data_IF_219608717449
#
_entry.id   IF_219608717449
#
_cell.length_a   1.000
_cell.length_b   1.000
_cell.length_c   1.000
_cell.angle_alpha   90.00
_cell.angle_beta   90.00
_cell.angle_gamma   90.00
#
_symmetry.space_group_name_H-M   'P 1'
#
loop_
_entity.id
_entity.type
_entity.pdbx_description
1 polymer ?
#
# COMPACT_ATOMS: atom_id res chain seq x y z
N UNK A 1 6.79 -2.57 4.64
CA UNK A 1 7.65 -4.03 5.13
C UNK A 1 7.07 -5.20 4.35
N UNK A 2 7.50 -5.72 3.66
CA UNK A 2 7.37 -6.68 3.01
C UNK A 2 8.81 -8.11 3.84
N UNK A 3 8.27 -8.86 4.33
CA UNK A 3 8.96 -10.23 5.18
C UNK A 3 9.23 -11.35 4.20
N UNK A 4 9.99 -11.85 4.36
CA UNK A 4 9.86 -12.95 3.65
C UNK A 4 10.09 -12.90 1.99
N UNK A 5 10.24 -12.35 1.24
CA UNK A 5 9.84 -11.58 0.00
C UNK A 5 9.67 -12.97 -1.16
N UNK A 6 10.21 -14.45 -0.74
CA UNK A 6 10.25 -15.50 -1.62
C UNK A 6 8.66 -16.04 -1.70
N UNK A 7 7.84 -15.89 -1.00
CA UNK A 7 6.46 -16.34 -1.19
C UNK A 7 5.69 -15.76 -2.02
N UNK A 8 4.68 -16.61 -3.00
CA UNK A 8 4.00 -15.40 -3.85
C UNK A 8 3.07 -14.26 -3.32
N UNK A 9 2.59 -14.53 -2.49
CA UNK A 9 1.58 -13.64 -2.06
C UNK A 9 2.20 -13.04 -0.34
N UNK A 10 2.62 -11.82 -0.13
CA UNK A 10 3.03 -11.21 1.38
C UNK A 10 2.46 -10.59 1.83
N UNK A 11 1.51 -10.17 2.92
CA UNK A 11 0.95 -9.12 3.63
C UNK A 11 1.95 -7.95 3.93
N UNK A 12 1.84 -6.82 3.63
CA UNK A 12 2.63 -5.41 3.86
C UNK A 12 2.17 -5.06 5.43
N UNK A 13 3.22 -5.26 6.49
CA UNK A 13 3.59 -5.02 7.94
C UNK A 13 4.12 -3.26 7.74
N UNK A 14 3.53 -2.85 9.07
CA UNK A 14 4.30 -1.33 9.54
C UNK A 14 5.78 -1.99 10.63
N UNK A 15 6.52 -1.66 10.30
CA UNK A 15 7.80 -1.84 10.28
C UNK A 15 8.77 -0.38 11.13
N UNK A 16 9.95 -0.76 12.03
CA UNK A 16 10.60 0.43 11.92
C UNK A 16 11.27 0.93 10.95
N UNK A 17 11.56 1.73 10.46
CA UNK A 17 12.18 2.76 9.14
C UNK A 17 14.06 2.28 8.99
N UNK A 18 14.22 1.51 8.55
CA UNK A 18 15.70 1.21 8.28
C UNK A 18 16.15 1.24 6.84
N UNK A 19 15.19 1.88 6.08
CA UNK A 19 15.79 2.12 4.76
C UNK A 19 15.85 1.04 4.03
N UNK A 20 16.01 -0.40 4.27
CA UNK A 20 15.87 -1.44 3.56
C UNK A 20 15.16 -1.77 2.31
N UNK A 21 16.12 -2.63 1.54
CA UNK A 21 15.04 -2.57 -0.43
C UNK A 21 13.54 -2.97 0.26
N UNK A 22 13.55 -3.71 1.55
CA UNK A 22 12.41 -4.64 1.90
C UNK A 22 11.29 -3.16 2.51
N UNK A 23 11.46 -1.86 2.39
CA UNK A 23 10.99 -1.10 2.64
C UNK A 23 10.77 0.11 1.68
N UNK A 24 11.58 -0.22 0.77
CA UNK A 24 11.63 0.31 -0.58
C UNK A 24 10.48 0.40 -1.23
N UNK A 25 9.81 1.05 -2.22
CA UNK A 25 8.84 0.81 -3.15
C UNK A 25 9.41 1.72 -4.39
N UNK A 26 9.73 1.31 -5.41
CA UNK A 26 10.10 2.35 -6.83
C UNK A 26 8.41 2.19 -7.51
N UNK A 27 8.43 3.87 -8.19
CA UNK A 27 7.06 4.04 -9.30
C UNK A 27 7.15 3.37 -10.02
N UNK A 28 6.35 2.61 -10.83
CA UNK A 28 6.38 2.54 -12.10
C UNK A 28 5.06 2.55 -13.28
N UNK A 29 5.45 2.90 -14.38
CA UNK A 29 4.40 3.11 -15.51
C UNK A 29 4.18 1.92 -16.22
N UNK A 30 3.61 0.89 -16.30
CA UNK A 30 3.68 -0.09 -16.88
C UNK A 30 2.58 0.32 -18.08
N UNK A 31 3.22 0.62 -19.65
CA UNK A 31 2.48 0.54 -21.04
C UNK A 31 2.18 1.56 -21.17
N UNK A 32 2.08 3.01 -20.97
CA UNK A 32 1.45 4.02 -21.07
C UNK A 32 -0.04 4.14 -20.39
N UNK A 33 -0.27 3.69 -19.32
CA UNK A 33 -1.67 3.87 -18.19
C UNK A 33 -1.28 5.04 -17.57
N UNK A 34 -2.44 5.84 -16.85
CA UNK A 34 -2.39 7.22 -16.20
C UNK A 34 -2.00 6.88 -15.11
N UNK A 35 -1.96 5.62 -13.77
CA UNK A 35 -1.55 5.30 -13.15
C UNK A 35 -1.09 4.27 -12.82
N UNK A 36 0.03 3.51 -11.61
CA UNK A 36 0.82 2.95 -11.74
C UNK A 36 1.42 2.19 -10.76
N UNK A 37 2.35 1.37 -10.67
CA UNK A 37 2.66 0.04 -10.32
C UNK A 37 3.60 0.99 -8.38
N UNK A 38 3.86 -0.06 -7.31
CA UNK A 38 4.87 0.63 -6.77
C UNK A 38 5.29 -1.20 -6.22
N UNK A 39 6.47 -1.30 -7.17
CA UNK A 39 7.85 -2.02 -7.31
C UNK A 39 8.27 -2.36 -6.17
N UNK A 40 8.30 -3.27 -4.93
CA UNK A 40 9.03 -3.51 -3.49
C UNK A 40 10.77 -3.91 -4.14
N UNK A 41 11.73 -3.01 -3.54
CA UNK A 41 12.88 -3.05 -3.98
C UNK A 41 13.39 -5.06 -3.48
N UNK A 42 13.01 -5.31 -2.19
CA UNK A 42 13.38 -6.48 -1.86
C UNK A 42 13.19 -7.46 -2.69
N UNK A 43 11.27 -7.89 -2.74
CA UNK A 43 10.52 -8.50 -3.99
C UNK A 43 10.71 -8.87 -5.23
N UNK A 44 10.72 -7.46 -5.52
CA UNK A 44 10.79 -7.23 -7.21
C UNK A 44 9.30 -7.39 -7.39
N UNK A 45 8.23 -7.24 -6.72
CA UNK A 45 6.79 -7.87 -6.82
C UNK A 45 6.03 -6.32 -6.42
N UNK A 46 4.95 -6.40 -6.80
CA UNK A 46 3.96 -5.00 -7.19
C UNK A 46 3.34 -4.79 -6.14
N UNK A 47 3.21 -3.83 -5.37
CA UNK A 47 2.04 -3.74 -4.47
C UNK A 47 0.82 -4.69 -4.76
N UNK A 48 -0.31 -4.76 -3.91
CA UNK A 48 -1.26 -5.65 -4.12
C UNK A 48 -2.56 -5.48 -2.96
N UNK A 49 -3.74 -5.37 -3.86
CA UNK A 49 -4.89 -5.33 -2.81
C UNK A 49 -5.33 -6.79 -3.10
N UNK A 50 -5.41 -7.53 -2.35
CA UNK A 50 -5.48 -8.84 -2.30
C UNK A 50 -6.65 -9.22 -2.67
N UNK A 51 -6.85 -9.46 -4.15
CA UNK A 51 -8.40 -9.60 -5.12
C UNK A 51 -8.18 -10.88 -5.23
N UNK A 52 -8.43 -12.07 -4.72
CA UNK A 52 -8.02 -13.48 -4.99
C UNK A 52 -9.05 -14.31 -5.84
N UNK A 53 -10.48 -13.28 -6.08
CA UNK A 53 -11.36 -13.88 -6.96
C UNK A 53 -11.46 -13.29 -8.19
N UNK A 54 -9.88 -11.82 -8.49
CA UNK A 54 -9.92 -11.21 -9.48
C UNK A 54 -10.87 -10.75 -10.46
N UNK A 55 -12.04 -10.30 -8.98
CA UNK A 55 -13.26 -10.04 -9.21
C UNK A 55 -12.79 -8.26 -9.93
N UNK A 56 -11.88 -7.53 -9.63
CA UNK A 56 -11.87 -6.16 -9.29
C UNK A 56 -12.33 -5.29 -8.27
N UNK A 57 -13.32 -5.65 -7.58
CA UNK A 57 -13.85 -5.21 -6.68
C UNK A 57 -13.35 -5.05 -5.39
N UNK A 58 -12.71 -4.00 -5.31
CA UNK A 58 -12.27 -3.80 -3.87
C UNK A 58 -13.40 -3.14 -2.90
N UNK A 59 -12.41 -3.32 -1.44
CA UNK A 59 -13.52 -3.29 -0.54
C UNK A 59 -12.72 -2.56 0.85
N UNK A 60 -13.44 -2.23 1.89
CA UNK A 60 -13.03 -1.79 3.21
C UNK A 60 -12.23 -3.11 4.43
N UNK A 61 -11.42 -3.18 4.17
CA UNK A 61 -10.72 -4.31 5.45
C UNK A 61 -9.70 -5.09 4.58
N UNK A 62 -9.52 -5.15 2.90
CA UNK A 62 -9.06 -5.67 2.18
C UNK A 62 -7.60 -6.00 2.42
N UNK A 63 -7.10 -6.51 2.96
CA UNK A 63 -5.34 -6.71 2.88
C UNK A 63 -4.73 -6.51 1.48
N UNK A 64 -3.42 -5.48 2.04
CA UNK A 64 -2.41 -5.15 1.22
C UNK A 64 -1.28 -5.65 1.28
N UNK A 65 -0.48 -6.28 0.23
CA UNK A 65 0.32 -7.56 0.32
C UNK A 65 1.39 -6.84 -1.38
N UNK A 66 2.58 -7.73 -1.19
CA UNK A 66 3.16 -7.68 -2.49
C UNK A 66 2.73 -9.04 -2.87
N UNK A 67 2.57 -8.88 -4.69
CA UNK A 67 2.31 -10.01 -5.69
C UNK A 67 3.13 -9.91 -6.60
N UNK A 68 3.42 -10.75 -7.68
CA UNK A 68 4.17 -10.92 -8.83
C UNK A 68 3.29 -10.03 -10.38
N UNK A 69 3.84 -8.83 -10.42
CA UNK A 69 3.51 -8.19 -11.02
C UNK A 69 2.23 -8.15 -12.56
N UNK A 70 1.56 -7.66 -12.32
CA UNK A 70 0.66 -7.90 -13.83
C UNK A 70 0.32 -6.78 -14.56
N UNK A 71 0.45 -6.65 -15.78
CA UNK A 71 0.07 -5.69 -16.56
C UNK A 71 -1.37 -5.67 -17.08
N UNK A 72 -2.32 -6.28 -16.58
CA UNK A 72 -3.85 -7.04 -16.87
C UNK A 72 -4.73 -6.21 -16.00
N UNK A 73 -5.85 -5.62 -16.57
CA UNK A 73 -7.08 -4.95 -15.92
C UNK A 73 -7.84 -6.20 -15.39
N UNK A 74 -8.69 -6.18 -14.52
CA UNK A 74 -8.26 -4.43 -12.85
C UNK A 74 -7.45 -4.99 -12.27
N UNK A 75 -6.47 -3.59 -12.11
CA UNK A 75 -5.22 -3.96 -11.52
C UNK A 75 -5.58 -3.37 -10.45
N UNK A 76 -5.60 -4.67 -9.20
CA UNK A 76 -5.43 -4.48 -7.92
C UNK A 76 -4.42 -4.07 -7.58
N UNK A 77 -3.63 -3.68 -8.11
CA UNK A 77 -1.94 -3.38 -8.63
C UNK A 77 -1.35 -2.02 -8.71
N UNK A 78 -2.75 -1.03 -9.36
CA UNK A 78 -2.53 0.35 -9.18
C UNK A 78 -2.77 1.10 -8.13
N UNK A 79 -1.71 1.79 -7.61
CA UNK A 79 -1.44 2.80 -6.65
C UNK A 79 -0.88 4.01 -7.13
N UNK A 80 -1.79 5.44 -6.51
CA UNK A 80 -1.10 6.51 -7.16
C UNK A 80 -0.81 7.04 -5.26
N UNK A 81 0.30 7.82 -5.67
CA UNK A 81 0.33 8.75 -4.37
C UNK A 81 -0.05 10.17 -4.50
N UNK A 82 -0.76 10.93 -3.23
CA UNK A 82 -1.76 11.58 -3.81
C UNK A 82 -1.19 12.54 -2.53
N UNK A 83 -1.12 14.09 -2.39
CA UNK A 83 -0.97 15.01 -1.39
C UNK A 83 -2.27 14.99 -0.15
N UNK A 84 -1.83 14.39 0.90
CA UNK A 84 -2.55 14.20 2.03
C UNK A 84 -3.68 15.76 2.37
N UNK A 85 -4.65 15.25 2.67
CA UNK A 85 -5.66 16.70 2.74
C UNK A 85 -4.89 17.62 3.92
N UNK A 86 -4.11 17.10 4.93
CA UNK A 86 -3.80 17.68 6.00
C UNK A 86 -2.72 18.89 5.41
N UNK A 87 -1.84 18.62 4.20
CA UNK A 87 -1.05 19.51 3.68
C UNK A 87 0.28 19.33 4.23
N UNK A 88 0.73 18.48 4.97
CA UNK A 88 1.95 18.00 5.38
C UNK A 88 2.51 17.62 4.74
N UNK A 89 3.62 18.66 4.57
CA UNK A 89 5.08 18.87 4.19
C UNK A 89 5.23 16.83 3.79
N UNK A 90 6.25 16.10 3.01
CA UNK A 90 6.87 14.89 3.23
C UNK A 90 5.81 13.71 3.31
N UNK A 91 4.67 14.24 3.35
CA UNK A 91 3.52 13.10 3.63
C UNK A 91 2.89 12.74 1.99
N UNK A 92 2.05 11.43 1.98
CA UNK A 92 1.08 11.36 0.72
C UNK A 92 0.38 10.17 1.30
N UNK A 93 -1.11 10.41 0.80
CA UNK A 93 -1.56 9.38 0.67
C UNK A 93 -1.58 8.35 -0.35
N UNK A 94 -1.50 6.89 0.04
CA UNK A 94 -1.35 5.92 -1.36
C UNK A 94 -2.81 5.48 -1.52
N UNK A 95 -2.77 5.61 -3.04
CA UNK A 95 -4.61 5.34 -3.42
C UNK A 95 -4.71 4.17 -4.33
N UNK A 96 -4.83 3.40 -3.62
CA UNK A 96 -6.12 2.01 -4.60
C UNK A 96 -6.62 2.74 -5.51
N UNK A 97 -6.95 1.74 -7.25
CA UNK A 97 -8.24 1.53 -7.78
C UNK A 97 -9.24 2.34 -6.91
N UNK A 98 -10.31 2.02 -7.53
CA UNK A 98 -11.67 3.16 -6.77
C UNK A 98 -11.61 3.83 -6.10
N UNK A 99 -10.46 4.14 -5.23
CA UNK A 99 -11.01 5.74 -4.70
C UNK A 99 -10.16 5.33 -2.83
N UNK A 100 -9.80 4.13 -2.80
CA UNK A 100 -9.60 3.68 -1.26
C UNK A 100 -7.75 3.91 -1.37
N UNK A 101 -8.00 4.37 0.00
CA UNK A 101 -6.28 4.30 0.90
C UNK A 101 -6.07 3.09 1.13
N UNK A 102 -4.60 2.94 1.16
CA UNK A 102 -3.65 1.92 2.13
C UNK A 102 -3.43 2.74 3.47
N UNK A 103 -3.88 2.23 4.45
CA UNK A 103 -3.97 2.13 5.65
C UNK A 103 -3.46 1.44 6.47
N UNK A 104 -2.65 1.90 7.68
CA UNK A 104 -2.56 0.64 8.80
C UNK A 104 -3.32 0.34 9.44
N UNK A 105 -3.82 -1.04 9.57
CA UNK A 105 -5.00 -1.49 10.34
C UNK A 105 -5.08 -0.87 11.65
N UNK A 106 -6.51 -0.38 11.67
CA UNK A 106 -6.51 0.35 12.91
C UNK A 106 -7.67 -0.47 13.66
N UNK A 107 -8.01 -0.84 15.14
CA UNK A 107 -9.29 -1.33 15.98
C UNK A 107 -10.39 0.27 15.95
N UNK A 108 -11.00 0.27 15.21
CA UNK A 108 -12.25 1.22 14.69
C UNK A 108 -12.58 1.62 15.94
N UNK A 109 -13.12 0.81 16.95
CA UNK A 109 -13.36 0.97 18.49
C UNK A 109 -12.44 1.26 19.44
N UNK A 110 -11.29 1.74 19.16
CA UNK A 110 -10.11 2.03 20.12
C UNK A 110 -9.54 3.03 19.49
N UNK A 111 -8.97 3.78 18.93
CA UNK A 111 -8.40 5.01 17.75
C UNK A 111 -7.50 5.92 18.60
N UNK A 112 -7.22 5.32 19.63
CA UNK A 112 -6.03 5.56 20.72
C UNK A 112 -4.99 4.54 20.82
N UNK A 113 -5.53 3.14 20.34
CA UNK A 113 -4.18 2.63 20.27
C UNK A 113 -3.63 2.61 19.24
N UNK A 114 -2.53 2.70 19.28
CA UNK A 114 -1.55 3.01 18.11
C UNK A 114 -1.18 1.33 17.72
N UNK A 115 -0.78 1.41 16.24
CA UNK A 115 -0.49 0.27 15.67
C UNK A 115 0.60 -0.06 16.03
N UNK A 116 0.98 -1.28 16.35
CA UNK A 116 2.56 -1.85 16.57
C UNK A 116 3.23 -1.99 15.51
N UNK A 117 4.40 -2.50 15.53
CA UNK A 117 5.02 -2.93 14.92
C UNK A 117 4.40 -4.37 14.35
N UNK A 118 4.42 -4.78 12.97
CA UNK A 118 4.18 -6.10 12.61
C UNK A 118 2.39 -5.68 12.05
N UNK A 119 2.31 -4.75 12.74
CA UNK A 119 0.14 -4.52 11.62
C UNK A 119 0.48 -4.91 10.76
N UNK A 120 -0.57 -4.97 10.28
CA UNK A 120 -1.07 -5.34 8.60
C UNK A 120 -1.14 -3.96 7.80
N UNK A 121 -0.99 -3.68 6.63
CA UNK A 121 -2.04 -2.98 5.99
C UNK A 121 -2.91 -3.27 5.27
N UNK A 122 -4.21 -1.74 5.18
CA UNK A 122 -5.47 -2.78 4.80
C UNK A 122 -5.71 -1.58 3.40
N UNK A 123 -6.77 -2.02 2.94
CA UNK A 123 -7.58 -0.95 2.33
C UNK A 123 -8.78 -0.52 3.03
N UNK A 124 -8.47 1.07 2.65
CA UNK A 124 -10.17 1.37 3.86
C UNK A 124 -10.72 3.25 3.01
N UNK A 125 -11.51 3.50 3.17
CA UNK A 125 -12.48 4.45 2.38
C UNK A 125 -11.52 5.58 2.74
N UNK A 126 -10.58 6.32 2.01
CA UNK A 126 -9.90 7.84 1.97
C UNK A 126 -10.76 8.53 3.38
N UNK A 127 -10.26 9.01 4.14
CA UNK A 127 -10.35 9.95 5.36
C UNK A 127 -9.83 10.89 5.91
N UNK A 128 -8.36 11.23 5.61
CA UNK A 128 -7.65 12.08 5.60
C UNK A 128 -6.63 11.67 7.18
N UNK A 129 -7.60 10.21 7.99
CA UNK A 129 -6.30 10.24 9.44
C UNK A 129 -5.53 9.69 9.21
N UNK A 130 -3.92 10.35 10.06
CA UNK A 130 -3.26 9.80 10.52
C UNK A 130 -2.56 8.35 9.83
N UNK A 131 -3.51 7.22 9.93
CA UNK A 131 -3.27 5.84 9.07
C UNK A 131 -3.34 6.11 7.99
N UNK A 132 -3.61 6.86 7.31
CA UNK A 132 -3.78 7.25 5.93
C UNK A 132 -2.70 7.55 5.45
N UNK A 133 -1.51 8.42 6.02
CA UNK A 133 -0.65 9.20 6.07
C UNK A 133 0.72 8.75 6.27
N UNK A 134 1.15 8.73 4.49
CA UNK A 134 2.54 7.82 4.59
C UNK A 134 4.09 9.14 4.43
N UNK A 135 4.47 8.53 5.33
CA UNK A 135 5.74 9.67 4.98
C UNK A 135 6.61 9.07 4.36
N UNK A 136 7.06 10.32 3.29
CA UNK A 136 7.72 9.98 2.31
C UNK A 136 9.20 10.30 2.03
N UNK A 137 10.39 9.43 1.87
CA UNK A 137 11.51 9.58 1.75
C UNK A 137 11.95 9.80 0.44
N UNK A 138 12.54 10.42 -0.23
CA UNK A 138 13.90 10.35 -1.23
C UNK A 138 14.90 10.05 -0.95
N UNK A 139 15.40 9.21 -1.31
CA UNK A 139 16.89 9.03 -0.57
C UNK A 139 17.88 9.52 -2.40
#
# INVERSE_FOLDING_TARGET
MVDNASQTWVPLTVWDCNFGDNQRFANTTPGGTSCCQLINQASQKCMDAGDPGNSGQLFNGQDVGVFPCKVSTPTNQNFRYQSPPSGSLGYAEIHASQGKCVEIRVNPNNPTAQPGVGTKIQLWDCNGQPWQQWKLFTL
#
